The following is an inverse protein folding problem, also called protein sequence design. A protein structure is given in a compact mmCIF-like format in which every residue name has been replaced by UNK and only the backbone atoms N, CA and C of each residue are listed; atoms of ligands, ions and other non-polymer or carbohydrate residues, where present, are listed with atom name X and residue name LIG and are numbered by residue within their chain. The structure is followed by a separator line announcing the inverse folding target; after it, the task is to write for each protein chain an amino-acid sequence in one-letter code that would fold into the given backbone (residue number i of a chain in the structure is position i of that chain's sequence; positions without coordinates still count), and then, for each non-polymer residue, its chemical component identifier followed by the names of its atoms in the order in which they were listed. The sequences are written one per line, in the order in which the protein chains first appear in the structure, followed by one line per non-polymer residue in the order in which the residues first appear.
data_IF_417096358054
#
_entry.id   IF_417096358054
#
_cell.length_a   1.000
_cell.length_b   1.000
_cell.length_c   1.000
_cell.angle_alpha   90.00
_cell.angle_beta   90.00
_cell.angle_gamma   90.00
#
_symmetry.space_group_name_H-M   'P 1'
#
loop_
_entity.id
_entity.type
_entity.pdbx_description
1 polymer ?
#
# COMPACT_ATOMS: atom_id res chain seq x y z
N UNK A 1 33.31 -25.00 -20.88
CA UNK A 1 32.07 -24.28 -22.07
C UNK A 1 30.64 -24.43 -21.59
N UNK A 2 30.31 -25.81 -20.57
CA UNK A 2 28.99 -26.04 -19.70
C UNK A 2 28.50 -24.78 -19.00
N UNK A 3 29.54 -24.13 -17.89
CA UNK A 3 29.17 -23.47 -16.95
C UNK A 3 29.50 -21.98 -17.21
N UNK A 4 30.73 -21.39 -18.11
CA UNK A 4 30.53 -19.91 -19.07
C UNK A 4 28.75 -20.00 -19.65
N UNK A 5 28.43 -20.92 -20.25
CA UNK A 5 26.92 -20.66 -21.21
C UNK A 5 25.61 -20.47 -19.61
N UNK A 6 26.28 -21.07 -18.87
CA UNK A 6 24.77 -20.91 -17.68
C UNK A 6 25.14 -19.65 -16.93
N UNK A 7 25.98 -19.07 -16.98
CA UNK A 7 26.67 -17.46 -16.55
C UNK A 7 26.42 -16.52 -17.50
N UNK A 8 26.44 -16.41 -18.68
CA UNK A 8 26.33 -15.50 -19.78
C UNK A 8 24.50 -15.44 -19.69
N UNK A 9 24.05 -16.85 -19.37
CA UNK A 9 22.72 -16.69 -19.14
C UNK A 9 21.76 -16.01 -18.46
N UNK A 10 22.37 -16.80 -17.27
CA UNK A 10 22.07 -15.80 -15.58
C UNK A 10 22.33 -14.65 -15.64
N UNK A 11 23.39 -13.68 -16.34
CA UNK A 11 23.91 -12.58 -16.37
C UNK A 11 22.80 -11.84 -17.28
N UNK A 12 22.47 -12.11 -18.83
CA UNK A 12 21.16 -11.62 -19.69
C UNK A 12 19.57 -11.47 -19.02
N UNK A 13 19.65 -12.66 -17.87
CA UNK A 13 18.41 -12.46 -17.29
C UNK A 13 18.05 -11.33 -16.15
N UNK A 14 19.29 -11.22 -15.48
CA UNK A 14 19.64 -10.22 -14.76
C UNK A 14 19.56 -8.53 -15.31
N UNK A 15 20.10 -8.30 -16.45
CA UNK A 15 20.08 -7.24 -16.94
C UNK A 15 18.67 -6.96 -17.51
N UNK A 16 17.73 -7.77 -17.76
CA UNK A 16 16.30 -7.64 -18.36
C UNK A 16 15.44 -7.38 -17.14
N UNK A 17 15.94 -7.62 -15.90
CA UNK A 17 15.30 -7.02 -14.61
C UNK A 17 15.04 -5.50 -14.61
N UNK A 18 14.11 -4.84 -14.84
CA UNK A 18 13.87 -3.87 -14.65
C UNK A 18 13.73 -3.23 -13.52
N UNK A 19 13.80 -2.09 -13.12
CA UNK A 19 13.96 -1.77 -11.18
C UNK A 19 11.82 -1.18 -11.79
N UNK A 20 11.30 -1.80 -10.95
CA UNK A 20 9.62 -0.95 -10.45
C UNK A 20 9.56 -0.39 -9.40
N UNK A 21 9.67 0.46 -9.52
CA UNK A 21 9.56 1.43 -8.40
C UNK A 21 8.01 1.47 -7.84
N UNK A 22 7.99 0.61 -6.97
CA UNK A 22 6.44 0.39 -6.37
C UNK A 22 6.10 1.45 -5.40
N UNK A 23 4.62 1.87 -5.48
CA UNK A 23 4.59 2.87 -4.47
C UNK A 23 4.74 2.58 -2.85
N UNK A 24 5.02 3.53 -2.13
CA UNK A 24 4.56 2.57 -0.95
C UNK A 24 3.33 3.09 0.07
N UNK A 25 2.84 1.82 -0.13
CA UNK A 25 1.95 1.94 0.68
C UNK A 25 1.69 2.63 2.28
N UNK A 26 0.21 3.24 1.80
CA UNK A 26 0.13 4.41 2.63
C UNK A 26 -1.56 3.61 3.53
N UNK A 27 -1.37 4.35 4.79
CA UNK A 27 -2.80 4.19 5.74
C UNK A 27 -3.10 5.77 5.63
N UNK A 28 -4.66 5.88 5.06
CA UNK A 28 -5.23 6.81 4.90
C UNK A 28 -6.22 7.31 6.23
N UNK A 29 -6.10 7.80 7.40
CA UNK A 29 -6.85 8.05 8.42
C UNK A 29 -8.15 8.90 7.87
N UNK A 30 -9.05 8.27 8.61
CA UNK A 30 -10.54 8.69 8.45
C UNK A 30 -10.73 8.53 9.91
N UNK A 31 -11.51 10.10 10.32
CA UNK A 31 -11.75 10.09 11.79
C UNK A 31 -13.08 10.02 11.95
N UNK A 32 -14.18 9.08 12.69
CA UNK A 32 -15.43 9.00 12.97
C UNK A 32 -15.86 10.12 14.14
N UNK A 33 -16.34 10.58 13.52
CA UNK A 33 -16.68 12.01 14.99
C UNK A 33 -18.20 11.97 15.07
N UNK A 34 -18.90 12.73 16.05
CA UNK A 34 -20.17 13.12 15.74
C UNK A 34 -21.10 13.49 15.14
N UNK A 35 -20.55 14.13 13.84
CA UNK A 35 -21.20 14.78 12.98
C UNK A 35 -20.70 14.27 11.67
N UNK A 36 -19.95 13.12 11.50
CA UNK A 36 -19.61 12.54 10.26
C UNK A 36 -18.42 12.05 10.10
N UNK A 37 -17.96 11.73 8.99
CA UNK A 37 -15.83 11.46 8.87
C UNK A 37 -15.77 12.82 8.69
N UNK A 38 -14.10 12.72 8.92
CA UNK A 38 -12.97 13.61 8.29
C UNK A 38 -11.83 12.81 8.06
N UNK A 39 -11.69 13.09 7.06
CA UNK A 39 -12.27 13.40 5.90
C UNK A 39 -13.19 13.25 5.37
N UNK A 40 -14.16 14.53 4.61
CA UNK A 40 -15.84 13.81 3.91
C UNK A 40 -15.41 13.36 2.58
N UNK A 41 -14.90 11.64 2.56
CA UNK A 41 -14.68 11.47 1.90
C UNK A 41 -13.21 11.81 1.17
N UNK A 42 -12.43 10.93 0.39
CA UNK A 42 -11.43 10.82 -1.00
C UNK A 42 -11.51 11.09 -2.03
N UNK A 43 -10.93 12.02 -3.07
CA UNK A 43 -11.06 12.60 -3.89
C UNK A 43 -9.81 11.57 -4.64
N UNK A 44 -10.10 11.39 -6.29
CA UNK A 44 -9.17 10.77 -6.68
C UNK A 44 -7.84 10.64 -7.11
N UNK A 45 -6.37 10.16 -7.66
CA UNK A 45 -5.18 10.59 -7.02
C UNK A 45 -4.54 10.84 -5.45
N UNK A 46 -5.25 10.35 -5.06
CA UNK A 46 -4.45 10.48 -3.38
C UNK A 46 -4.48 8.92 -3.18
N UNK A 47 -5.22 8.17 -3.66
CA UNK A 47 -4.90 6.40 -3.30
C UNK A 47 -5.10 5.71 -4.31
N UNK A 48 -4.34 4.63 -4.42
CA UNK A 48 -4.14 4.12 -5.38
C UNK A 48 -4.33 2.29 -4.92
N UNK A 49 -4.12 1.19 -5.23
CA UNK A 49 -4.60 -0.37 -5.00
C UNK A 49 -3.36 -0.10 -4.07
N UNK A 50 -3.71 -1.33 -3.01
CA UNK A 50 -3.16 -1.79 -1.83
C UNK A 50 -2.58 -0.49 -0.96
N UNK A 51 -3.14 0.98 -1.24
CA UNK A 51 -3.38 1.44 0.42
C UNK A 51 -4.05 1.20 0.97
N UNK A 52 -4.60 1.94 2.50
CA UNK A 52 -5.45 1.50 3.20
C UNK A 52 -5.74 2.57 3.72
N UNK A 53 -7.83 2.65 4.40
CA UNK A 53 -8.13 3.30 5.02
C UNK A 53 -8.06 2.93 6.76
N UNK A 54 -7.56 4.39 7.77
CA UNK A 54 -7.87 3.73 8.52
C UNK A 54 -8.63 4.82 9.45
N UNK A 55 -9.94 3.59 9.89
CA UNK A 55 -11.36 4.45 10.98
C UNK A 55 -10.70 4.44 12.43
N UNK A 56 -11.20 5.55 12.39
CA UNK A 56 -10.69 5.71 13.97
C UNK A 56 -11.86 6.12 14.66
N UNK A 57 -12.58 5.90 15.56
CA UNK A 57 -13.46 6.64 16.39
C UNK A 57 -13.36 7.15 17.41
N UNK A 58 -13.36 8.69 17.37
CA UNK A 58 -12.99 10.07 18.05
C UNK A 58 -13.84 10.35 18.69
N UNK A 59 -15.31 9.98 18.29
CA UNK A 59 -16.11 10.89 19.45
C UNK A 59 -15.73 10.43 20.86
N UNK A 60 -16.74 11.61 21.40
CA UNK A 60 -16.25 12.07 23.08
C UNK A 60 -17.23 11.60 23.71
N UNK A 61 -19.00 11.24 23.08
CA UNK A 61 -19.31 10.89 24.15
C UNK A 61 -19.29 9.15 23.95
N UNK A 62 -19.94 8.94 25.57
CA UNK A 62 -19.77 7.67 26.10
C UNK A 62 -20.75 6.64 25.04
N UNK A 63 -20.74 5.89 25.07
CA UNK A 63 -21.57 4.59 24.09
C UNK A 63 -21.81 4.97 23.16
N UNK A 64 -20.96 6.24 22.33
CA UNK A 64 -20.91 6.26 21.07
C UNK A 64 -20.35 5.35 20.12
N UNK A 65 -21.25 4.64 19.23
CA UNK A 65 -20.08 3.43 18.06
C UNK A 65 -20.26 4.02 17.26
N UNK A 66 -19.67 3.67 16.51
CA UNK A 66 -19.12 3.94 14.72
C UNK A 66 -19.14 2.73 14.11
N UNK A 67 -19.73 2.97 12.84
CA UNK A 67 -19.27 1.63 12.00
C UNK A 67 -19.40 2.40 10.58
N UNK A 68 -18.70 1.41 9.33
CA UNK A 68 -18.84 2.12 8.13
C UNK A 68 -18.98 0.83 7.43
N UNK A 69 -20.02 1.36 7.04
CA UNK A 69 -20.68 0.22 5.34
C UNK A 69 -20.23 0.41 4.16
N UNK A 70 -19.67 -0.39 3.07
CA UNK A 70 -19.00 -0.36 2.02
C UNK A 70 -19.74 -1.12 1.13
N UNK A 71 -20.18 -0.03 -0.36
CA UNK A 71 -20.73 -0.40 -1.20
C UNK A 71 -19.87 -0.76 -2.20
N UNK A 72 -19.64 -2.25 -2.38
CA UNK A 72 -18.73 -2.54 -3.25
C UNK A 72 -18.68 -2.74 -4.61
N UNK A 73 -19.76 -3.23 -4.78
CA UNK A 73 -20.38 -3.47 -6.29
C UNK A 73 -20.94 -2.24 -7.07
N UNK A 74 -21.35 -0.86 -6.19
CA UNK A 74 -21.86 0.06 -6.73
C UNK A 74 -23.54 0.10 -6.92
N UNK A 75 -24.10 -0.85 -6.09
CA UNK A 75 -25.56 -1.06 -6.52
C UNK A 75 -26.80 0.61 -5.74
N UNK A 76 -25.90 0.41 -4.19
CA UNK A 76 -26.53 1.28 -3.52
C UNK A 76 -26.92 1.18 -2.45
N UNK A 77 -27.28 -0.59 -2.27
CA UNK A 77 -27.44 -1.12 -0.93
C UNK A 77 -25.85 -1.55 -0.73
N UNK A 78 -26.14 -1.41 0.58
CA UNK A 78 -24.93 -1.72 1.56
C UNK A 78 -25.19 -3.25 2.70
N UNK A 79 -25.79 -3.86 2.40
CA UNK A 79 -26.20 -5.37 3.01
C UNK A 79 -25.87 -6.15 1.98
N UNK A 80 -25.57 -6.32 0.60
CA UNK A 80 -25.30 -7.55 -0.31
C UNK A 80 -24.31 -8.24 0.20
N UNK A 81 -23.99 -9.37 -0.49
CA UNK A 81 -23.05 -10.56 -0.17
C UNK A 81 -21.90 -9.76 -0.64
N UNK A 82 -21.63 -9.02 -1.66
CA UNK A 82 -20.23 -8.14 -1.94
C UNK A 82 -19.87 -6.94 -1.61
N UNK A 83 -20.75 -6.54 -0.45
CA UNK A 83 -20.43 -5.72 0.71
C UNK A 83 -20.09 -5.78 1.48
N UNK A 84 -19.34 -4.87 2.46
CA UNK A 84 -18.70 -5.31 3.82
C UNK A 84 -18.97 -4.12 4.58
N UNK A 85 -18.75 -4.52 6.09
CA UNK A 85 -18.72 -3.42 6.85
C UNK A 85 -17.56 -3.67 8.01
N UNK A 86 -17.12 -2.55 8.41
CA UNK A 86 -16.42 -2.34 9.53
C UNK A 86 -17.08 -3.32 11.09
N UNK A 87 -16.05 -4.00 11.78
CA UNK A 87 -16.73 -3.77 13.43
C UNK A 87 -17.18 -2.36 13.75
N UNK A 88 -18.02 -2.27 15.16
CA UNK A 88 -18.82 -1.61 15.52
C UNK A 88 -17.53 -0.89 16.66
N UNK A 89 -16.77 -0.08 16.00
CA UNK A 89 -15.77 1.18 16.82
C UNK A 89 -16.02 1.65 18.03
N UNK A 90 -15.98 1.64 18.92
CA UNK A 90 -16.68 1.86 20.39
C UNK A 90 -15.28 3.22 20.26
N UNK A 91 -15.62 4.60 21.49
CA UNK A 91 -15.20 5.59 21.42
C UNK A 91 -13.45 5.63 22.29
N UNK A 92 -13.64 4.28 23.41
CA UNK A 92 -12.70 4.08 23.99
C UNK A 92 -13.04 2.03 24.40
N UNK A 93 -11.97 1.51 24.84
CA UNK A 93 -12.06 0.26 25.47
C UNK A 93 -11.21 0.64 26.66
N UNK A 94 -12.15 -0.03 27.74
CA UNK A 94 -11.33 -0.55 29.13
C UNK A 94 -10.10 -0.86 29.02
N UNK A 95 -9.30 -0.68 30.32
CA UNK A 95 -8.21 -1.65 30.39
C UNK A 95 -7.72 -2.46 31.24
N UNK A 96 -7.61 -3.47 31.41
CA UNK A 96 -7.43 -4.56 32.94
C UNK A 96 -5.89 -4.30 33.19
N UNK A 97 -6.20 -4.80 34.47
CA UNK A 97 -4.88 -4.62 35.57
C UNK A 97 -3.46 -4.85 34.89
N UNK A 98 -3.21 -5.66 33.78
CA UNK A 98 -2.08 -5.47 33.40
C UNK A 98 -2.15 -4.79 31.83
N UNK A 99 -2.67 -3.82 31.63
CA UNK A 99 -2.87 -2.74 30.32
C UNK A 99 -3.48 -3.25 29.05
N UNK A 100 -4.02 -4.84 29.05
CA UNK A 100 -4.70 -5.55 28.11
C UNK A 100 -5.88 -5.12 28.06
N UNK A 101 -6.74 -5.08 26.47
CA UNK A 101 -8.38 -4.63 26.99
C UNK A 101 -8.61 -5.51 27.64
N UNK A 102 -10.14 -4.91 28.29
CA UNK A 102 -10.88 -5.96 29.14
C UNK A 102 -11.25 -6.51 28.35
N UNK A 103 -12.50 -5.91 27.41
CA UNK A 103 -12.93 -6.43 26.32
C UNK A 103 -11.94 -6.78 25.44
N UNK A 104 -11.67 -8.24 24.30
CA UNK A 104 -11.08 -8.53 23.47
C UNK A 104 -11.64 -7.88 21.99
N UNK A 105 -13.37 -8.40 22.03
CA UNK A 105 -14.29 -7.38 21.06
C UNK A 105 -14.03 -6.32 20.41
N UNK A 106 -13.63 -4.93 22.15
CA UNK A 106 -13.66 -3.65 21.74
C UNK A 106 -12.93 -3.31 20.83
N UNK A 107 -13.00 -2.75 19.62
CA UNK A 107 -11.95 -1.93 18.70
C UNK A 107 -12.81 -0.65 18.37
N UNK A 108 -11.49 0.42 18.64
CA UNK A 108 -11.45 1.70 18.41
C UNK A 108 -10.77 1.99 16.73
N UNK A 109 -10.45 0.82 16.37
CA UNK A 109 -10.21 1.13 14.84
C UNK A 109 -9.88 0.23 14.13
N UNK A 110 -10.49 0.40 12.86
CA UNK A 110 -10.49 -0.77 12.00
C UNK A 110 -9.83 -0.05 10.44
N UNK A 111 -9.02 -1.11 9.86
CA UNK A 111 -8.06 -0.82 8.64
C UNK A 111 -8.74 -1.42 7.65
N UNK A 112 -9.14 -1.23 6.07
CA UNK A 112 -9.71 -1.59 5.43
C UNK A 112 -8.86 -1.15 4.16
N UNK A 113 -8.43 -2.48 3.40
CA UNK A 113 -7.10 -2.72 2.77
C UNK A 113 -8.11 -2.01 1.49
N UNK A 114 -7.74 -1.52 0.52
CA UNK A 114 -8.05 -0.95 -0.57
C UNK A 114 -7.27 -1.85 -2.03
N UNK A 115 -7.85 -3.17 -2.03
CA UNK A 115 -7.41 -4.21 -3.61
C UNK A 115 -8.19 -5.26 -3.61
N UNK A 116 -8.44 -5.71 -5.13
CA UNK A 116 -9.15 -6.40 -5.46
C UNK A 116 -9.29 -7.88 -4.18
N UNK A 117 -8.00 -8.09 -3.25
CA UNK A 117 -8.33 -9.11 -2.38
C UNK A 117 -8.95 -9.04 -1.40
N UNK A 118 -9.69 -7.63 -0.96
CA UNK A 118 -10.33 -7.57 0.25
C UNK A 118 -11.58 -7.46 -0.97
N UNK A 119 -12.47 -7.66 -2.06
CA UNK A 119 -13.34 -6.95 -2.69
C UNK A 119 -13.47 -5.94 -3.46
N UNK A 120 -12.21 -4.53 -2.97
CA UNK A 120 -12.96 -3.83 -3.44
C UNK A 120 -11.73 -3.57 -5.07
N UNK A 121 -12.54 -2.79 -5.75
CA UNK A 121 -11.63 -2.54 -7.32
C UNK A 121 -11.87 -1.30 -7.60
N UNK A 122 -10.49 -0.54 -8.04
CA UNK A 122 -10.78 0.62 -7.91
C UNK A 122 -11.49 1.58 -8.75
N UNK A 123 -11.45 2.82 -8.37
CA UNK A 123 -13.06 3.39 -8.74
C UNK A 123 -13.52 4.17 -7.37
N UNK A 124 -14.66 4.82 -8.08
CA UNK A 124 -15.30 5.76 -6.39
C UNK A 124 -16.43 4.78 -5.86
N UNK A 125 -15.79 4.47 -4.44
CA UNK A 125 -16.72 3.48 -3.39
C UNK A 125 -17.40 4.32 -2.48
N UNK A 126 -18.88 3.89 -3.07
CA UNK A 126 -20.14 4.52 -1.91
C UNK A 126 -19.68 3.88 -0.66
N UNK A 127 -19.50 4.69 0.78
CA UNK A 127 -19.53 4.40 2.06
C UNK A 127 -20.94 4.98 2.78
N UNK A 128 -20.80 4.70 3.75
CA UNK A 128 -22.08 4.86 4.69
C UNK A 128 -21.15 4.39 6.22
N UNK A 129 -21.30 5.68 7.16
CA UNK A 129 -20.91 5.83 8.12
C UNK A 129 -21.79 6.08 9.02
N UNK A 130 -22.38 4.91 10.08
CA UNK A 130 -23.67 4.55 10.75
C UNK A 130 -22.84 5.16 12.37
N UNK A 131 -23.66 5.84 13.10
CA UNK A 131 -23.40 5.75 14.50
C UNK A 131 -24.66 5.83 15.46
N UNK A 132 -24.44 4.71 15.87
CA UNK A 132 -25.13 4.16 17.42
C UNK A 132 -24.92 4.34 18.33
N UNK A 133 -26.27 5.68 18.67
CA UNK A 133 -26.18 6.02 20.47
C UNK A 133 -27.43 6.73 20.86
N UNK A 134 -27.50 6.32 22.19
CA UNK A 134 -28.92 5.74 23.02
C UNK A 134 -29.95 5.31 22.10
N UNK A 135 -29.99 4.27 21.53
CA UNK A 135 -30.86 3.95 20.76
C UNK A 135 -31.25 4.62 19.52
N UNK A 136 -30.42 5.41 19.28
CA UNK A 136 -30.75 6.41 18.09
C UNK A 136 -29.70 5.58 16.85
N UNK A 137 -30.36 5.75 15.63
CA UNK A 137 -29.26 5.57 14.75
C UNK A 137 -29.31 6.64 13.75
N UNK A 138 -27.78 7.38 13.28
CA UNK A 138 -27.66 8.63 12.34
C UNK A 138 -26.47 7.94 11.25
N UNK A 139 -26.78 8.19 10.29
CA UNK A 139 -25.99 8.27 9.23
C UNK A 139 -25.54 8.92 8.24
N UNK A 140 -24.22 8.91 7.77
CA UNK A 140 -23.40 9.86 6.89
C UNK A 140 -23.04 9.39 5.62
N UNK A 141 -23.79 9.67 4.64
CA UNK A 141 -23.25 8.70 3.13
C UNK A 141 -21.94 10.05 2.59
N UNK A 142 -20.63 8.94 2.44
CA UNK A 142 -19.01 9.65 1.33
C UNK A 142 -18.85 8.70 0.50
N UNK A 143 -17.73 9.53 -0.16
CA UNK A 143 -17.54 8.84 -0.82
C UNK A 143 -15.30 8.77 -1.07
N UNK A 144 -15.11 7.47 -1.31
CA UNK A 144 -13.40 7.69 -1.43
C UNK A 144 -13.30 7.18 -2.65
N UNK A 145 -12.33 7.61 -3.42
CA UNK A 145 -11.80 7.21 -4.55
C UNK A 145 -10.40 6.90 -4.60
N UNK A 146 -9.92 5.27 -5.15
CA UNK A 146 -8.85 4.78 -5.50
C UNK A 146 -8.63 4.48 -6.82
N UNK A 147 -7.20 4.67 -6.83
CA UNK A 147 -6.86 4.55 -9.17
C UNK A 147 -5.96 3.17 -8.49
N UNK A 148 -6.06 2.44 -10.31
CA UNK A 148 -4.75 1.17 -10.04
C UNK A 148 -3.56 2.22 -9.93
N UNK A 149 -2.60 1.02 -8.67
CA UNK A 149 -1.25 1.15 -9.08
C UNK A 149 -0.51 1.28 -9.97
N UNK A 150 0.04 2.23 -10.82
CA UNK A 150 0.64 2.44 -12.25
C UNK A 150 2.07 2.76 -11.94
N UNK A 151 3.21 1.59 -12.04
CA UNK A 151 4.33 1.20 -12.50
C UNK A 151 4.74 1.20 -13.64
N UNK A 152 5.32 2.89 -13.59
CA UNK A 152 6.26 2.89 -15.32
C UNK A 152 7.26 2.21 -15.14
N UNK A 153 7.03 1.12 -15.88
CA UNK A 153 8.80 1.02 -16.57
C UNK A 153 9.21 1.55 -17.54
N UNK A 154 10.17 2.63 -17.14
CA UNK A 154 10.92 3.21 -17.84
C UNK A 154 11.58 2.87 -18.79
N UNK A 155 11.06 2.48 -19.98
CA UNK A 155 11.33 1.82 -21.55
C UNK A 155 11.91 2.77 -22.55
N UNK A 156 12.54 4.42 -21.44
CA UNK A 156 13.01 5.20 -22.72
C UNK A 156 14.15 5.46 -22.22
N UNK A 157 15.01 4.48 -22.84
CA UNK A 157 16.72 5.17 -23.19
C UNK A 157 16.73 6.51 -23.85
N UNK A 158 16.83 7.32 -23.46
CA UNK A 158 17.11 8.99 -23.89
C UNK A 158 17.95 8.94 -25.40
N UNK A 159 17.49 8.46 -26.02
CA UNK A 159 18.60 9.32 -27.21
C UNK A 159 18.11 10.99 -27.33
N UNK A 160 18.58 11.83 -26.93
CA UNK A 160 18.68 13.06 -26.68
C UNK A 160 19.54 14.12 -26.30
N UNK A 161 20.05 15.15 -26.29
CA UNK A 161 21.16 15.77 -25.42
C UNK A 161 20.91 16.19 -24.37
N UNK A 162 21.58 15.81 -23.44
CA UNK A 162 21.65 17.07 -21.88
C UNK A 162 20.86 17.86 -21.72
N UNK A 163 20.69 17.41 -20.39
CA UNK A 163 19.57 18.91 -19.58
C UNK A 163 20.03 18.22 -17.85
N UNK A 164 21.12 18.58 -17.56
CA UNK A 164 21.07 18.44 -15.75
C UNK A 164 20.44 18.03 -14.68
N UNK A 165 20.84 17.00 -13.66
CA UNK A 165 20.96 17.15 -12.57
C UNK A 165 20.12 15.72 -11.67
N UNK A 166 21.20 14.74 -11.33
CA UNK A 166 21.04 14.23 -9.99
C UNK A 166 22.34 13.65 -9.54
N UNK A 167 23.72 14.10 -9.71
CA UNK A 167 24.84 13.27 -9.57
C UNK A 167 24.94 12.38 -8.64
N UNK A 168 23.97 11.93 -8.07
CA UNK A 168 24.26 10.88 -6.60
C UNK A 168 24.20 9.46 -6.91
N UNK A 169 22.87 8.77 -7.44
CA UNK A 169 23.26 7.60 -7.95
C UNK A 169 23.70 7.12 -9.16
N UNK A 170 23.70 7.97 -10.16
CA UNK A 170 24.11 7.34 -11.30
C UNK A 170 25.87 7.14 -11.25
N UNK A 171 26.44 7.56 -10.61
CA UNK A 171 27.99 7.69 -10.33
C UNK A 171 27.91 6.20 -8.92
N UNK A 172 27.23 6.02 -8.52
CA UNK A 172 27.11 4.93 -7.67
C UNK A 172 27.20 3.31 -8.46
N UNK A 173 25.80 3.57 -9.23
CA UNK A 173 25.39 2.65 -10.35
C UNK A 173 26.60 2.55 -11.72
N UNK A 174 27.54 3.56 -11.83
CA UNK A 174 28.62 3.70 -12.58
C UNK A 174 29.54 2.72 -12.06
N UNK A 175 30.18 3.26 -10.86
CA UNK A 175 31.01 1.92 -10.06
C UNK A 175 31.26 0.82 -9.78
N UNK A 176 29.35 0.56 -9.50
CA UNK A 176 29.03 -0.97 -9.38
C UNK A 176 29.28 -1.67 -11.07
N UNK A 177 28.80 -0.97 -11.83
CA UNK A 177 29.04 -1.53 -12.94
C UNK A 177 30.19 -1.60 -13.83
N UNK A 178 31.36 -0.75 -13.24
CA UNK A 178 32.64 -0.97 -13.91
C UNK A 178 33.45 -2.00 -12.93
N UNK A 179 33.19 -2.28 -11.79
CA UNK A 179 33.62 -3.14 -10.59
C UNK A 179 33.49 -4.11 -11.26
N UNK A 180 32.19 -4.71 -11.17
CA UNK A 180 31.15 -6.21 -11.28
C UNK A 180 32.27 -6.80 -12.86
N UNK A 181 32.52 -5.46 -13.61
CA UNK A 181 33.16 -6.16 -14.91
C UNK A 181 34.22 -6.34 -15.17
N UNK A 182 35.30 -5.41 -14.10
CA UNK A 182 36.37 -5.98 -13.40
C UNK A 182 36.92 -7.25 -13.04
N UNK A 183 36.53 -7.92 -12.08
CA UNK A 183 35.82 -8.90 -11.16
C UNK A 183 35.45 -10.07 -12.45
N UNK A 184 34.35 -9.97 -13.44
CA UNK A 184 33.80 -11.06 -14.23
C UNK A 184 35.87 -11.03 -15.13
N UNK A 185 36.37 -10.12 -15.71
CA UNK A 185 37.81 -10.21 -16.26
C UNK A 185 38.81 -10.94 -15.30
N UNK A 186 38.95 -10.57 -14.43
CA UNK A 186 40.67 -10.88 -13.70
C UNK A 186 39.92 -12.48 -13.01
N UNK A 187 38.36 -12.76 -12.66
CA UNK A 187 38.20 -14.09 -11.98
C UNK A 187 38.69 -14.92 -12.89
N UNK A 188 38.90 -14.94 -14.60
CA UNK A 188 39.25 -16.43 -14.93
C UNK A 188 40.79 -16.44 -14.97
N UNK A 189 41.64 -14.74 -15.04
CA UNK A 189 42.99 -14.96 -15.02
C UNK A 189 43.45 -15.23 -13.65
N UNK A 190 42.81 -15.08 -13.01
CA UNK A 190 43.34 -15.49 -11.48
C UNK A 190 43.08 -17.06 -11.06
N UNK A 191 42.31 -17.68 -11.48
CA UNK A 191 42.09 -19.24 -11.72
C UNK A 191 42.46 -20.03 -12.20
N UNK A 192 42.93 -19.54 -13.45
CA UNK A 192 44.74 -20.18 -14.67
C UNK A 192 45.94 -20.33 -14.05
N UNK A 193 45.80 -19.54 -12.51
CA UNK A 193 47.25 -19.11 -12.27
C UNK A 193 47.56 -20.35 -10.88
N UNK A 194 46.45 -20.65 -10.57
CA UNK A 194 46.34 -21.49 -9.58
C UNK A 194 47.24 -22.92 -9.88
N UNK A 195 47.33 -23.55 -11.16
CA UNK A 195 47.84 -24.79 -11.79
C UNK A 195 49.24 -24.70 -12.07
N UNK A 196 49.85 -23.86 -12.13
CA UNK A 196 51.34 -24.15 -11.77
C UNK A 196 52.43 -23.63 -10.57
N UNK A 197 52.03 -24.77 -10.15
CA UNK A 197 53.11 -25.06 -9.33
C UNK A 197 53.60 -26.93 -8.90
#
# INVERSE_FOLDING_TARGET
MRGVCMLTVGLSLLLLATPATAHDTKEYTMLLKEDGVTPDGVSSGVLVSTDSLFFYNVDSRAEAIHRVLIDADGDGVFEGVDDMATAWLSPSCELNETGDRADPDCEVTELVLLDPSNGLLPGNISMLHQIEHNQSMVEFAFTVSFSVDQHTVLDNLPTGPEGEQSGGNDLLALVLMTSLAGIVILLPRLMGSIEDE
#
